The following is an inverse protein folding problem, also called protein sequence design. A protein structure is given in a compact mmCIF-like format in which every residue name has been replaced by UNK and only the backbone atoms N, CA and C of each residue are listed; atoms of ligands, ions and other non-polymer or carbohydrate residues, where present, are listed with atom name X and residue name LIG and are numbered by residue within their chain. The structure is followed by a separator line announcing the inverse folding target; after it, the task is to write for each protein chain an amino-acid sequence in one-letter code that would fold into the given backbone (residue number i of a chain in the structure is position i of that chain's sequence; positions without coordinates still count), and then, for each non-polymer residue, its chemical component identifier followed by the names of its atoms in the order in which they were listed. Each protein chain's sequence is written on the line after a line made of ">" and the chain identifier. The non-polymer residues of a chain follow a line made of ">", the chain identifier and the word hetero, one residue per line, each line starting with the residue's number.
data_IF_532882251592
#
_entry.id   IF_532882251592
#
_cell.length_a   1.000
_cell.length_b   1.000
_cell.length_c   1.000
_cell.angle_alpha   90.00
_cell.angle_beta   90.00
_cell.angle_gamma   90.00
#
_symmetry.space_group_name_H-M   'P 1'
#
loop_
_entity.id
_entity.type
_entity.pdbx_description
1 polymer ?
#
# COMPACT_ATOMS: atom_id res chain seq x y z
N UNK A 1 33.69 -22.98 -28.75
CA UNK A 1 33.99 -22.35 -27.51
C UNK A 1 33.29 -20.89 -27.72
N UNK A 2 32.49 -20.57 -27.19
CA UNK A 2 31.84 -21.19 -26.31
C UNK A 2 30.36 -20.22 -25.83
N UNK A 3 29.58 -20.94 -25.54
CA UNK A 3 27.85 -19.76 -25.37
C UNK A 3 28.45 -19.24 -24.79
N UNK A 4 27.74 -17.70 -24.02
CA UNK A 4 27.60 -16.61 -23.06
C UNK A 4 25.88 -16.21 -22.69
N UNK A 5 25.98 -17.34 -21.79
CA UNK A 5 24.79 -17.04 -20.44
C UNK A 5 23.52 -16.07 -20.99
N UNK A 6 22.20 -16.40 -21.10
CA UNK A 6 21.16 -15.89 -20.86
C UNK A 6 21.23 -14.91 -19.51
N UNK A 7 21.00 -13.56 -19.88
CA UNK A 7 20.38 -12.99 -18.19
C UNK A 7 18.83 -12.96 -18.54
N UNK A 8 18.24 -13.67 -17.95
CA UNK A 8 17.08 -13.40 -17.84
C UNK A 8 16.64 -12.38 -17.03
N UNK A 9 15.92 -11.70 -17.82
CA UNK A 9 15.05 -10.26 -17.45
C UNK A 9 14.24 -10.71 -16.87
N UNK A 10 13.80 -10.86 -15.43
CA UNK A 10 12.97 -11.15 -14.52
C UNK A 10 11.85 -10.66 -15.11
N UNK A 11 10.71 -10.70 -15.30
CA UNK A 11 9.34 -10.40 -15.42
C UNK A 11 9.06 -9.28 -14.84
N UNK A 12 8.90 -8.10 -14.89
CA UNK A 12 8.12 -6.86 -14.26
C UNK A 12 6.57 -7.06 -15.14
N UNK A 13 5.60 -7.78 -14.10
CA UNK A 13 4.57 -7.72 -14.32
C UNK A 13 3.93 -6.35 -15.25
N UNK A 14 3.05 -6.08 -16.02
CA UNK A 14 2.78 -4.69 -16.97
C UNK A 14 1.73 -3.68 -16.17
N UNK A 15 1.59 -3.98 -14.66
CA UNK A 15 1.58 -3.40 -13.65
C UNK A 15 1.89 -3.10 -12.30
N UNK A 16 3.15 -2.13 -12.00
CA UNK A 16 3.44 -2.28 -10.67
C UNK A 16 2.94 -1.20 -9.90
N UNK A 17 2.56 -1.96 -8.43
CA UNK A 17 2.19 -1.07 -7.52
C UNK A 17 0.53 -1.14 -7.26
N UNK A 18 0.05 -2.02 -7.51
CA UNK A 18 -1.34 -2.85 -6.56
C UNK A 18 -0.41 -3.48 -5.39
N UNK A 19 0.60 -2.79 -4.58
CA UNK A 19 0.79 -3.14 -3.27
C UNK A 19 -0.81 -3.92 -2.46
N UNK A 20 -0.67 -4.95 -2.08
CA UNK A 20 -1.56 -5.91 -1.75
C UNK A 20 -1.97 -4.70 -0.42
N UNK A 21 -3.62 -4.38 -0.25
CA UNK A 21 -3.76 -3.78 1.05
C UNK A 21 -3.48 -4.40 2.44
N UNK A 22 -2.80 -5.89 2.57
CA UNK A 22 -2.22 -6.71 3.42
C UNK A 22 -1.29 -6.20 3.63
N UNK A 23 -0.85 -5.85 2.76
CA UNK A 23 1.46 -5.95 2.82
C UNK A 23 1.64 -4.20 3.15
N UNK A 24 0.06 -3.75 3.51
CA UNK A 24 0.67 -2.26 4.01
C UNK A 24 0.35 -1.78 5.31
N UNK A 25 1.34 -0.72 6.02
CA UNK A 25 1.28 -0.85 7.25
C UNK A 25 0.01 -0.30 8.25
N UNK A 26 -1.16 -0.10 7.07
CA UNK A 26 -2.15 0.78 7.32
C UNK A 26 -3.27 -0.51 7.31
N UNK A 27 -3.39 -2.36 6.98
CA UNK A 27 -3.80 -3.13 7.23
C UNK A 27 -4.57 -3.41 8.25
N UNK A 28 -4.09 -3.71 9.33
CA UNK A 28 -4.72 -3.17 10.99
C UNK A 28 -5.84 -2.60 10.95
N UNK A 29 -5.45 -1.32 10.73
CA UNK A 29 -6.87 0.04 10.79
C UNK A 29 -8.06 -0.53 9.74
N UNK A 30 -8.00 -1.50 8.63
CA UNK A 30 -8.37 -1.73 7.35
C UNK A 30 -9.48 -2.88 8.27
N UNK A 31 -8.51 -3.81 8.53
CA UNK A 31 -9.40 -5.24 9.29
C UNK A 31 -10.08 -4.73 10.20
N UNK A 32 -9.76 -4.13 11.25
CA UNK A 32 -10.72 -2.99 12.08
C UNK A 32 -11.76 -2.55 11.59
N UNK A 33 -11.52 -1.45 10.61
CA UNK A 33 -12.70 -1.16 9.94
C UNK A 33 -13.83 -2.18 9.07
N UNK A 34 -13.44 -3.20 9.04
CA UNK A 34 -14.11 -4.53 8.03
C UNK A 34 -14.78 -5.38 9.54
N UNK A 35 -13.82 -5.38 10.21
CA UNK A 35 -14.83 -5.87 11.56
C UNK A 35 -15.98 -5.02 12.45
N UNK A 36 -15.77 -3.92 12.48
CA UNK A 36 -16.52 -3.39 12.65
C UNK A 36 -17.44 -2.99 12.20
N UNK A 37 -17.75 -3.08 10.15
CA UNK A 37 -18.72 -2.94 9.74
C UNK A 37 -19.59 -4.62 9.98
N UNK A 38 -18.84 -5.62 10.09
CA UNK A 38 -19.35 -7.16 10.64
C UNK A 38 -20.27 -7.19 12.07
N UNK A 39 -20.01 -6.09 12.85
CA UNK A 39 -20.87 -5.86 14.02
C UNK A 39 -21.53 -4.96 14.22
N UNK A 40 -21.72 -4.19 13.04
CA UNK A 40 -22.66 -2.60 13.07
C UNK A 40 -23.28 -2.26 11.95
N UNK A 41 -23.39 -3.67 11.37
CA UNK A 41 -23.92 -3.51 9.75
C UNK A 41 -24.87 -2.38 9.57
N UNK A 42 -25.85 -1.68 10.51
CA UNK A 42 -26.89 -1.25 10.43
C UNK A 42 -26.35 0.45 10.51
N UNK A 43 -25.20 0.28 11.24
CA UNK A 43 -24.57 1.88 11.88
C UNK A 43 -23.20 2.13 11.61
N UNK A 44 -22.87 2.55 10.10
CA UNK A 44 -22.01 2.91 9.39
C UNK A 44 -20.86 4.07 10.31
N UNK A 45 -21.70 4.68 10.82
CA UNK A 45 -21.12 5.76 12.04
C UNK A 45 -20.66 5.31 12.63
N UNK A 46 -21.13 4.53 13.40
CA UNK A 46 -19.93 4.16 14.63
C UNK A 46 -18.26 3.19 13.90
N UNK A 47 -18.52 3.03 12.67
CA UNK A 47 -17.11 2.50 12.02
C UNK A 47 -16.68 3.92 11.27
N UNK A 48 -16.73 4.93 11.71
CA UNK A 48 -16.21 6.33 10.89
C UNK A 48 -14.96 6.38 11.55
N UNK A 49 -14.58 6.52 12.44
CA UNK A 49 -13.13 6.51 13.01
C UNK A 49 -12.27 5.48 12.36
N UNK A 50 -12.50 4.40 12.42
CA UNK A 50 -11.58 2.83 11.84
C UNK A 50 -11.15 3.65 10.17
N UNK A 51 -12.36 4.22 9.52
CA UNK A 51 -12.25 4.41 8.15
C UNK A 51 -11.09 5.70 8.12
N UNK A 52 -11.40 6.82 9.02
CA UNK A 52 -10.29 7.84 9.30
C UNK A 52 -8.97 7.84 9.24
N UNK A 53 -9.24 6.84 10.58
CA UNK A 53 -7.74 6.41 10.80
C UNK A 53 -6.97 5.50 9.46
N UNK A 54 -7.58 4.79 9.06
CA UNK A 54 -7.23 4.18 7.30
C UNK A 54 -6.55 5.08 6.67
N UNK A 55 -7.51 6.15 6.27
CA UNK A 55 -7.05 7.17 5.77
C UNK A 55 -5.94 7.74 5.40
N UNK A 56 -5.71 8.39 6.97
CA UNK A 56 -4.83 8.89 7.54
C UNK A 56 -3.39 7.98 7.42
N UNK A 57 -3.50 6.82 7.84
CA UNK A 57 -2.39 6.28 7.49
C UNK A 57 -2.09 5.79 6.09
N UNK A 58 -3.07 5.90 5.09
CA UNK A 58 -2.66 5.58 3.43
C UNK A 58 -1.98 7.27 3.17
N UNK A 59 -2.34 8.25 3.65
CA UNK A 59 -1.65 9.74 3.33
C UNK A 59 -0.26 9.98 3.82
N UNK A 60 0.15 9.01 5.39
CA UNK A 60 1.39 9.15 5.26
C UNK A 60 2.14 8.31 4.92
N UNK A 61 1.84 7.07 4.09
CA UNK A 61 2.73 5.94 3.76
C UNK A 61 2.89 6.52 2.16
N UNK A 62 2.33 7.45 1.56
CA UNK A 62 1.75 8.10 0.25
C UNK A 62 2.97 9.68 0.63
N UNK A 63 2.67 10.13 1.39
CA UNK A 63 4.08 11.32 2.36
C UNK A 63 5.35 10.76 1.91
N UNK A 64 5.53 9.60 2.97
CA UNK A 64 6.87 9.05 3.02
C UNK A 64 7.28 8.75 1.88
N UNK A 65 6.68 7.77 0.80
CA UNK A 65 6.64 8.01 -0.37
C UNK A 65 7.33 8.70 -1.11
N UNK A 66 6.56 10.18 -1.13
CA UNK A 66 7.21 11.22 -2.08
C UNK A 66 8.18 11.65 -1.60
N UNK A 67 8.02 11.60 -0.15
CA UNK A 67 9.95 12.54 0.31
C UNK A 67 10.69 11.77 0.09
N UNK A 68 10.98 10.53 0.53
CA UNK A 68 12.19 9.56 -0.42
C UNK A 68 12.19 9.68 -1.97
N UNK A 69 11.44 10.13 -2.42
CA UNK A 69 11.32 10.18 -4.20
C UNK A 69 11.98 11.75 -4.45
N UNK A 70 11.33 12.81 -3.87
CA UNK A 70 11.89 14.39 -3.73
C UNK A 70 13.72 14.51 -3.31
N UNK A 71 14.21 13.52 -2.04
CA UNK A 71 15.46 12.79 -1.70
C UNK A 71 16.44 12.74 -3.20
N UNK A 72 15.55 10.87 -3.71
CA UNK A 72 16.19 10.57 -4.90
C UNK A 72 16.47 11.38 -6.18
N UNK A 73 15.82 12.33 -6.23
CA UNK A 73 15.51 13.61 -7.31
C UNK A 73 16.88 14.49 -7.41
N UNK A 74 17.44 14.52 -6.09
CA UNK A 74 18.60 15.91 -6.19
C UNK A 74 19.98 15.52 -6.89
N UNK A 75 20.18 14.16 -7.23
CA UNK A 75 21.52 13.84 -7.72
C UNK A 75 21.44 13.29 -9.46
N UNK A 76 20.20 13.50 -9.94
CA UNK A 76 20.08 13.39 -11.35
C UNK A 76 20.49 14.53 -12.39
#
# INVERSE_FOLDING_TARGET
>A
MSASTRAQASQASPYPSAARISDSQCYPQYAASLKCLEEFHSDKSKCQAHFDVYKECKKKEREARLERNRSRSLFS
#
